data_IF_764951295251
#
_entry.id   IF_764951295251
#
_cell.length_a   1.000
_cell.length_b   1.000
_cell.length_c   1.000
_cell.angle_alpha   90.00
_cell.angle_beta   90.00
_cell.angle_gamma   90.00
#
_symmetry.space_group_name_H-M   'P 1'
#
loop_
_entity.id
_entity.type
_entity.pdbx_description
1 polymer ?
#
# COMPACT_ATOMS: atom_id res chain seq x y z
N UNK A 1 25.61 24.53 -2.47
CA UNK A 1 24.61 23.82 -1.51
C UNK A 1 23.55 22.73 -1.76
N UNK A 2 23.42 21.24 -2.24
CA UNK A 2 22.46 20.76 -3.29
C UNK A 2 21.42 21.22 -1.71
N UNK A 3 20.43 21.74 -1.85
CA UNK A 3 19.34 22.30 -1.41
C UNK A 3 18.17 21.33 -1.72
N UNK A 4 18.22 20.18 -2.52
CA UNK A 4 17.33 19.10 -2.36
C UNK A 4 16.69 18.81 -1.07
N UNK A 5 15.24 18.98 -0.89
CA UNK A 5 14.75 18.37 0.33
C UNK A 5 15.09 17.31 1.00
N UNK A 6 14.49 17.05 2.24
CA UNK A 6 14.65 15.47 2.45
C UNK A 6 14.52 14.07 2.24
N UNK A 7 12.72 14.66 1.65
CA UNK A 7 11.90 13.90 0.73
C UNK A 7 12.54 12.96 -0.57
N UNK A 8 13.59 13.71 -1.01
CA UNK A 8 14.59 13.43 -2.50
C UNK A 8 15.75 12.98 -2.18
N UNK A 9 16.31 12.16 -0.33
CA UNK A 9 17.35 11.32 -0.31
C UNK A 9 16.57 9.92 -0.64
N UNK A 10 17.37 9.17 -1.08
CA UNK A 10 16.70 8.20 -1.24
C UNK A 10 17.45 6.95 0.20
N UNK A 11 17.83 7.56 0.79
CA UNK A 11 18.39 6.64 2.17
C UNK A 11 17.36 7.11 2.87
N UNK A 12 16.44 7.94 2.76
CA UNK A 12 15.33 8.73 3.53
C UNK A 12 13.82 8.04 3.08
N UNK A 13 14.06 6.51 2.42
CA UNK A 13 13.16 5.76 1.61
C UNK A 13 13.04 4.82 2.50
N UNK A 14 11.43 4.49 3.06
CA UNK A 14 11.01 3.85 3.49
C UNK A 14 11.85 2.27 3.41
N UNK A 15 12.35 1.77 4.51
CA UNK A 15 12.73 0.64 4.09
C UNK A 15 11.86 -1.04 5.08
N UNK A 16 10.80 -0.42 5.41
CA UNK A 16 9.75 -1.36 6.62
C UNK A 16 8.46 -1.57 5.67
N UNK A 17 7.73 -2.31 5.77
CA UNK A 17 6.59 -2.34 5.21
C UNK A 17 5.84 -1.32 6.14
N UNK A 18 4.82 -1.42 5.36
CA UNK A 18 3.39 -0.14 5.96
C UNK A 18 2.64 -0.70 7.57
N UNK A 19 2.50 -0.11 8.45
CA UNK A 19 1.61 -0.53 9.60
C UNK A 19 0.29 -0.77 9.49
N UNK A 20 -0.07 -1.54 10.32
CA UNK A 20 -1.78 -2.16 9.79
C UNK A 20 -2.44 -0.35 8.98
N UNK A 21 -2.27 0.16 10.61
CA UNK A 21 -2.96 1.69 11.13
C UNK A 21 -3.07 2.33 9.59
N UNK A 22 -1.50 2.19 9.12
CA UNK A 22 -1.21 3.26 8.26
C UNK A 22 -2.36 2.82 6.56
N UNK A 23 -2.02 1.88 6.58
CA UNK A 23 -2.74 0.82 5.65
C UNK A 23 -4.05 1.03 5.55
N UNK A 24 -4.78 1.27 6.84
CA UNK A 24 -6.47 1.45 7.23
C UNK A 24 -6.99 2.73 6.56
N UNK A 25 -5.59 3.94 7.20
CA UNK A 25 -5.74 5.38 6.76
C UNK A 25 -5.64 5.43 5.00
N UNK A 26 -4.86 4.75 3.89
CA UNK A 26 -4.68 4.54 3.12
C UNK A 26 -5.97 4.06 2.36
N UNK A 27 -6.64 3.03 2.89
CA UNK A 27 -8.03 2.27 2.66
C UNK A 27 -8.70 3.42 2.93
N UNK A 28 -9.32 4.16 3.96
CA UNK A 28 -10.02 5.32 4.12
C UNK A 28 -10.15 6.14 3.19
N UNK A 29 -8.65 7.13 2.82
CA UNK A 29 -8.80 8.24 1.96
C UNK A 29 -8.93 7.58 0.14
N UNK A 30 -8.63 6.64 0.09
CA UNK A 30 -8.94 5.61 -1.29
C UNK A 30 -10.26 5.31 -1.44
N UNK A 31 -10.70 4.93 -0.77
CA UNK A 31 -12.55 5.00 -0.54
C UNK A 31 -12.65 6.10 -0.80
N UNK A 32 -12.37 7.31 -0.30
CA UNK A 32 -13.35 8.55 -0.38
C UNK A 32 -13.00 9.15 -2.01
N UNK A 33 -12.00 8.96 -2.41
CA UNK A 33 -10.85 9.24 -4.00
C UNK A 33 -12.55 8.35 -4.79
N UNK A 34 -12.97 7.07 -4.19
CA UNK A 34 -13.25 6.14 -5.25
C UNK A 34 -15.15 6.57 -5.48
N UNK A 35 -15.80 6.85 -4.78
CA UNK A 35 -17.00 8.01 -4.78
C UNK A 35 -17.81 6.70 -5.05
N UNK A 36 -18.34 6.49 -6.69
CA UNK A 36 -19.52 5.76 -7.07
C UNK A 36 -18.83 4.29 -7.31
N UNK A 37 -18.07 4.16 -7.57
CA UNK A 37 -17.42 2.72 -7.75
C UNK A 37 -17.15 2.16 -6.39
N UNK A 38 -16.71 2.82 -5.43
CA UNK A 38 -17.23 1.86 -4.11
C UNK A 38 -18.04 1.27 -3.88
N UNK A 39 -19.45 2.10 -4.05
CA UNK A 39 -20.62 1.36 -3.73
C UNK A 39 -20.83 0.51 -5.09
N UNK A 40 -20.58 0.16 -6.11
CA UNK A 40 -20.11 -0.97 -6.76
C UNK A 40 -19.42 -2.07 -6.35
N UNK A 41 -18.23 -1.84 -5.76
CA UNK A 41 -17.33 -2.98 -4.81
C UNK A 41 -18.24 -3.24 -3.71
N UNK A 42 -18.75 -2.23 -2.97
CA UNK A 42 -19.24 -3.21 -1.90
C UNK A 42 -20.38 -3.71 -2.48
N UNK A 43 -21.33 -3.38 -3.09
CA UNK A 43 -22.36 -4.58 -3.83
C UNK A 43 -22.10 -5.31 -4.15
N UNK A 44 -20.96 -6.26 -4.74
CA UNK A 44 -20.43 -6.53 -5.16
C UNK A 44 -19.98 -8.26 -4.25
N UNK A 45 -18.79 -7.11 -3.36
CA UNK A 45 -18.42 -8.24 -2.18
C UNK A 45 -18.71 -8.04 -0.71
N UNK A 46 -19.51 -7.22 -0.64
CA UNK A 46 -19.45 -6.47 0.86
C UNK A 46 -18.67 -5.84 1.08
N UNK A 47 -18.97 -4.74 2.11
CA UNK A 47 -18.25 -3.83 2.72
C UNK A 47 -17.02 -4.33 3.47
N UNK A 48 -16.55 -5.24 3.78
CA UNK A 48 -15.38 -6.05 4.75
C UNK A 48 -14.25 -6.54 3.75
N UNK A 49 -15.09 -7.41 2.52
CA UNK A 49 -14.39 -8.21 1.95
C UNK A 49 -13.93 -6.93 1.30
N UNK A 50 -14.77 -5.92 0.67
CA UNK A 50 -13.90 -4.90 -0.45
C UNK A 50 -12.90 -4.13 0.14
N UNK A 51 -13.18 -3.74 1.41
CA UNK A 51 -12.03 -3.45 2.01
C UNK A 51 -10.60 -4.34 2.40
N UNK A 52 -10.51 -5.17 2.27
CA UNK A 52 -9.90 -6.33 2.44
C UNK A 52 -8.79 -6.21 1.44
N UNK A 53 -9.81 -6.87 0.27
CA UNK A 53 -9.28 -6.74 -1.25
C UNK A 53 -8.41 -5.49 -1.52
N UNK A 54 -9.02 -4.32 -1.54
CA UNK A 54 -8.22 -2.59 -1.76
C UNK A 54 -6.90 -3.08 -0.69
N UNK A 55 -6.68 -3.62 0.42
CA UNK A 55 -5.58 -3.79 1.31
C UNK A 55 -4.49 -4.45 0.80
N UNK A 56 -5.48 -5.37 0.43
CA UNK A 56 -4.09 -6.67 -0.10
C UNK A 56 -3.89 -6.23 -1.39
N UNK A 57 -4.12 -5.73 -2.04
CA UNK A 57 -3.91 -4.54 -3.27
C UNK A 57 -2.78 -3.47 -2.63
N UNK A 58 -2.62 -2.84 -1.73
CA UNK A 58 -1.98 -2.11 -1.15
C UNK A 58 -0.99 -2.82 -1.04
N UNK A 59 -0.43 -4.16 0.06
CA UNK A 59 0.27 -4.49 0.36
C UNK A 59 1.25 -5.55 -0.66
N UNK A 60 0.62 -5.74 -1.58
CA UNK A 60 0.73 -6.26 -3.05
C UNK A 60 1.83 -5.80 -4.15
N UNK A 61 1.31 -4.19 -3.95
CA UNK A 61 1.94 -3.27 -4.42
C UNK A 61 3.45 -2.55 -3.90
N UNK A 62 3.34 -2.83 -2.28
CA UNK A 62 4.38 -2.25 -1.59
C UNK A 62 5.55 -2.96 -2.13
N UNK A 63 6.82 -2.47 -2.83
CA UNK A 63 7.98 -3.08 -2.91
C UNK A 63 8.56 -3.75 -1.49
N UNK A 64 8.48 -3.07 -0.67
CA UNK A 64 9.01 -3.27 0.76
C UNK A 64 8.23 -4.06 1.87
N UNK A 65 7.09 -4.58 0.96
CA UNK A 65 6.19 -5.96 1.75
C UNK A 65 6.97 -7.05 1.64
N UNK A 66 6.74 -7.64 2.99
CA UNK A 66 7.36 -9.05 3.08
C UNK A 66 6.69 -9.94 2.26
N UNK A 67 5.60 -10.19 1.77
CA UNK A 67 4.84 -10.71 0.60
C UNK A 67 5.69 -10.57 -0.48
N UNK A 68 6.26 -9.68 -0.93
CA UNK A 68 6.84 -9.35 -2.28
C UNK A 68 8.00 -9.48 -2.13
N UNK A 69 8.81 -9.71 -0.87
CA UNK A 69 10.24 -10.35 -0.76
C UNK A 69 10.66 -11.49 -1.55
N UNK A 70 10.04 -11.91 -2.92
CA UNK A 70 11.04 -13.26 -3.67
C UNK A 70 12.43 -12.71 -2.98
N UNK A 71 13.10 -14.05 -2.54
CA UNK A 71 14.23 -14.27 -1.87
C UNK A 71 15.39 -14.34 -3.29
N UNK A 72 16.26 -12.99 -3.27
CA UNK A 72 16.79 -12.78 -4.07
C UNK A 72 18.18 -13.69 -4.04
N UNK A 73 18.47 -14.52 -3.70
CA UNK A 73 19.15 -15.46 -3.22
C UNK A 73 19.42 -16.22 -5.16
N UNK A 74 20.68 -15.97 -5.07
CA UNK A 74 21.48 -16.69 -5.97
C UNK A 74 22.09 -17.61 -5.22
N UNK A 75 21.84 -18.64 -5.46
CA UNK A 75 21.92 -19.79 -5.30
C UNK A 75 23.52 -20.53 -5.30
N UNK A 76 24.54 -19.86 -4.57
CA UNK A 76 26.00 -20.48 -4.70
C UNK A 76 26.38 -21.90 -4.24
#
# INVERSE_FOLDING_TARGET
MTDAPDWMNPANDRKTPYPNEELELFVDGFIEGFGDQWEDLKFKLGESMARQKIKDGLIAKDENSLLNIEPSGEVH
#
